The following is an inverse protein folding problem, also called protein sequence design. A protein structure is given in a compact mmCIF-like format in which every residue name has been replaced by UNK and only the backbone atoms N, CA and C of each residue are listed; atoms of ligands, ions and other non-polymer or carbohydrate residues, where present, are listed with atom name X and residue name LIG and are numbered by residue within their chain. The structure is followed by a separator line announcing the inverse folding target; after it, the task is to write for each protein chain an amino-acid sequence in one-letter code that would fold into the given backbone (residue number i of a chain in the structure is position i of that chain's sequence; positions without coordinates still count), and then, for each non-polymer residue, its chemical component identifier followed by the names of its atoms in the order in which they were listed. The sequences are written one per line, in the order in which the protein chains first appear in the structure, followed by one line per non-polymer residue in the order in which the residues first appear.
data_IF_721526770189
#
_entry.id   IF_721526770189
#
_cell.length_a   1.000
_cell.length_b   1.000
_cell.length_c   1.000
_cell.angle_alpha   90.00
_cell.angle_beta   90.00
_cell.angle_gamma   90.00
#
_symmetry.space_group_name_H-M   'P 1'
#
loop_
_entity.id
_entity.type
_entity.pdbx_description
1 polymer ?
#
# COMPACT_ATOMS: atom_id res chain seq x y z
N UNK A 1 1.38 27.76 -21.70
CA UNK A 1 2.07 26.50 -21.40
C UNK A 1 1.51 25.51 -21.19
N UNK A 2 1.75 24.60 -21.71
CA UNK A 2 1.00 23.11 -21.86
C UNK A 2 1.92 22.32 -20.75
N UNK A 3 0.86 22.94 -19.09
CA UNK A 3 1.03 22.05 -17.95
C UNK A 3 0.17 20.60 -18.47
N UNK A 4 0.86 19.68 -18.86
CA UNK A 4 0.69 18.37 -18.28
C UNK A 4 0.36 18.07 -16.87
N UNK A 5 -0.55 17.81 -15.76
CA UNK A 5 -0.76 18.04 -14.59
C UNK A 5 -1.08 16.17 -14.57
N UNK A 6 -0.26 15.03 -14.81
CA UNK A 6 -0.04 14.44 -14.38
C UNK A 6 0.43 14.42 -13.48
N UNK A 7 0.35 13.53 -12.05
CA UNK A 7 1.15 13.53 -10.96
C UNK A 7 2.57 12.98 -11.30
N UNK A 8 3.83 13.19 -10.80
CA UNK A 8 4.79 12.32 -11.11
C UNK A 8 4.61 10.83 -11.01
N UNK A 9 3.88 10.98 -9.89
CA UNK A 9 4.00 9.35 -9.75
C UNK A 9 3.33 8.42 -10.84
N UNK A 10 2.32 9.19 -10.96
CA UNK A 10 1.49 8.20 -12.72
C UNK A 10 2.02 8.16 -13.90
N UNK A 11 3.65 8.79 -14.13
CA UNK A 11 3.97 8.75 -15.13
C UNK A 11 4.23 7.34 -16.04
N UNK A 12 4.16 7.12 -16.93
CA UNK A 12 4.70 5.88 -17.93
C UNK A 12 3.97 4.72 -16.85
N UNK A 13 2.68 4.90 -16.53
CA UNK A 13 1.70 3.48 -15.83
C UNK A 13 0.74 2.72 -16.52
N UNK A 14 0.89 3.04 -17.86
CA UNK A 14 0.35 2.10 -19.34
C UNK A 14 0.43 0.88 -18.66
N UNK A 15 1.97 0.42 -18.42
CA UNK A 15 2.08 -1.11 -18.48
C UNK A 15 1.10 -1.48 -17.03
N UNK A 16 0.78 -0.92 -16.07
CA UNK A 16 0.78 -1.47 -14.84
C UNK A 16 -0.94 -1.38 -14.97
N UNK A 17 -1.61 -0.22 -15.77
CA UNK A 17 -3.08 -0.31 -16.04
C UNK A 17 -3.15 -1.42 -17.36
N UNK A 18 -2.43 -2.05 -18.80
CA UNK A 18 -2.73 -3.09 -19.18
C UNK A 18 -2.56 -4.09 -18.44
N UNK A 19 -1.80 -4.79 -17.24
CA UNK A 19 -1.85 -5.71 -16.28
C UNK A 19 -3.13 -5.76 -15.21
N UNK A 20 -3.95 -4.70 -14.94
CA UNK A 20 -5.03 -4.68 -14.40
C UNK A 20 -6.41 -4.79 -15.01
N UNK A 21 -5.93 -4.32 -16.60
CA UNK A 21 -7.04 -5.14 -17.51
C UNK A 21 -7.26 -5.75 -17.88
N UNK A 22 -5.91 -6.43 -17.58
CA UNK A 22 -6.12 -8.04 -18.17
C UNK A 22 -6.30 -9.25 -17.17
N UNK A 23 -6.61 -9.14 -15.67
CA UNK A 23 -6.86 -9.78 -14.60
C UNK A 23 -8.33 -9.04 -14.58
N UNK A 24 -9.32 -9.54 -14.79
CA UNK A 24 -10.55 -9.61 -14.54
C UNK A 24 -11.29 -9.32 -13.09
N UNK A 25 -10.76 -9.77 -11.95
CA UNK A 25 -10.62 -9.97 -10.67
C UNK A 25 -10.16 -8.75 -10.64
N UNK A 26 -9.29 -8.14 -10.83
CA UNK A 26 -8.09 -6.56 -10.30
C UNK A 26 -9.22 -5.53 -10.61
N UNK A 27 -9.84 -5.48 -11.93
CA UNK A 27 -10.82 -4.63 -12.69
C UNK A 27 -12.27 -5.01 -11.68
N UNK A 28 -12.74 -6.12 -11.35
CA UNK A 28 -13.65 -6.04 -10.10
C UNK A 28 -12.80 -5.33 -9.11
N UNK A 29 -12.39 -5.59 -8.55
CA UNK A 29 -12.19 -5.16 -6.98
C UNK A 29 -11.74 -3.47 -7.16
N UNK A 30 -11.22 -3.09 -8.51
CA UNK A 30 -10.76 -1.37 -8.69
C UNK A 30 -12.43 -0.80 -8.75
N UNK A 31 -13.33 -1.60 -9.47
CA UNK A 31 -14.56 -1.00 -9.36
C UNK A 31 -15.55 -1.01 -8.04
N UNK A 32 -15.91 -2.11 -7.39
CA UNK A 32 -15.93 -2.29 -5.95
C UNK A 32 -15.05 -0.99 -5.45
N UNK A 33 -13.85 -0.50 -5.35
CA UNK A 33 -13.55 -0.04 -4.26
C UNK A 33 -13.92 1.44 -4.61
N UNK A 34 -13.98 1.94 -6.02
CA UNK A 34 -14.20 3.20 -6.66
C UNK A 34 -16.25 2.97 -6.24
N UNK A 35 -16.56 2.71 -6.41
CA UNK A 35 -18.11 2.30 -5.83
C UNK A 35 -18.06 2.83 -5.18
N UNK A 36 -17.33 2.30 -3.94
CA UNK A 36 -17.42 2.24 -2.29
C UNK A 36 -16.88 3.78 -2.36
N UNK A 37 -16.05 4.17 -2.63
CA UNK A 37 -15.79 5.63 -2.37
C UNK A 37 -16.75 6.77 -3.02
N UNK A 38 -17.64 6.38 -3.79
CA UNK A 38 -18.50 7.32 -4.39
C UNK A 38 -19.90 7.57 -4.13
N UNK A 39 -20.29 6.10 -3.59
CA UNK A 39 -21.77 6.00 -3.16
C UNK A 39 -21.53 5.86 -1.14
N UNK A 40 -20.43 5.55 -0.60
CA UNK A 40 -20.31 5.35 0.68
C UNK A 40 -19.15 6.34 1.65
N UNK A 41 -18.99 7.23 1.31
CA UNK A 41 -17.71 8.20 1.61
C UNK A 41 -18.44 8.51 3.02
N UNK A 42 -18.21 7.92 4.17
CA UNK A 42 -18.82 8.39 5.33
C UNK A 42 -17.90 10.12 5.67
N UNK A 43 -16.61 9.48 5.41
CA UNK A 43 -15.86 10.67 4.90
C UNK A 43 -16.12 12.04 4.16
N UNK A 44 -17.07 11.61 2.86
CA UNK A 44 -17.80 12.92 2.46
C UNK A 44 -19.14 13.58 3.68
N UNK A 45 -17.82 14.37 4.49
CA UNK A 45 -18.36 15.52 5.40
C UNK A 45 -17.90 16.48 4.20
N UNK A 46 -19.17 16.57 3.14
CA UNK A 46 -19.50 17.64 1.97
C UNK A 46 -20.86 17.06 1.02
N UNK A 47 -22.08 18.02 1.42
CA UNK A 47 -22.87 17.93 0.33
C UNK A 47 -21.97 17.32 -1.24
N UNK A 48 -22.64 16.66 -1.89
CA UNK A 48 -22.00 16.50 -3.22
C UNK A 48 -21.85 17.69 -3.79
N UNK A 49 -20.86 17.82 -4.97
CA UNK A 49 -20.56 19.32 -4.83
C UNK A 49 -21.36 20.37 -5.86
N UNK A 50 -21.19 21.26 -5.58
CA UNK A 50 -22.16 21.95 -6.55
C UNK A 50 -22.73 21.68 -7.75
N UNK A 51 -23.35 21.75 -8.52
CA UNK A 51 -23.63 21.21 -9.90
C UNK A 51 -23.16 22.12 -11.03
N UNK A 52 -22.65 23.44 -10.75
CA UNK A 52 -21.83 23.92 -11.25
C UNK A 52 -20.12 23.69 -11.49
N UNK A 53 -19.72 23.47 -9.85
CA UNK A 53 -18.46 23.02 -9.64
C UNK A 53 -18.07 21.70 -10.62
N UNK A 54 -19.32 20.89 -10.11
CA UNK A 54 -19.32 19.50 -10.70
C UNK A 54 -19.15 19.77 -12.45
N UNK A 55 -19.53 20.07 -12.75
CA UNK A 55 -19.46 20.80 -14.43
C UNK A 55 -18.21 20.98 -15.01
N UNK A 56 -17.34 22.32 -14.23
CA UNK A 56 -16.58 22.83 -14.34
C UNK A 56 -15.81 21.81 -13.80
N UNK A 57 -15.55 21.01 -12.86
CA UNK A 57 -14.31 20.08 -12.70
C UNK A 57 -13.87 19.03 -14.13
N UNK A 58 -15.40 18.79 -14.56
CA UNK A 58 -15.87 17.62 -15.67
C UNK A 58 -15.48 18.21 -16.74
N UNK A 59 -15.29 19.37 -17.56
CA UNK A 59 -14.60 20.02 -18.43
C UNK A 59 -13.51 20.31 -18.58
N UNK A 60 -13.06 21.34 -17.57
CA UNK A 60 -11.84 21.02 -17.24
C UNK A 60 -10.44 20.09 -17.06
N UNK A 61 -11.32 18.93 -16.75
CA UNK A 61 -10.25 17.57 -17.14
C UNK A 61 -10.44 16.66 -18.30
N UNK A 62 -11.44 17.37 -18.94
CA UNK A 62 -11.52 16.88 -20.71
C UNK A 62 -10.33 17.80 -21.31
N UNK A 63 -10.62 18.82 -20.91
CA UNK A 63 -10.20 19.72 -21.76
C UNK A 63 -8.18 19.75 -21.09
N UNK A 64 -7.61 19.25 -20.26
CA UNK A 64 -6.42 19.03 -19.58
C UNK A 64 -5.84 17.59 -19.42
N UNK A 65 -7.25 16.67 -19.75
CA UNK A 65 -6.47 15.11 -19.84
C UNK A 65 -6.59 14.56 -18.55
N UNK A 66 -6.99 15.29 -17.74
CA UNK A 66 -6.54 14.80 -16.04
C UNK A 66 -7.70 14.46 -15.24
N UNK A 67 -7.98 13.03 -15.44
CA UNK A 67 -8.86 12.18 -14.73
C UNK A 67 -8.26 12.25 -13.39
N UNK A 68 -7.12 12.25 -12.92
CA UNK A 68 -6.61 12.02 -11.33
C UNK A 68 -7.12 13.86 -10.74
N UNK A 69 -7.11 14.97 -11.29
CA UNK A 69 -8.24 16.17 -11.28
C UNK A 69 -9.59 15.96 -10.75
N UNK A 70 -10.19 15.12 -11.69
CA UNK A 70 -11.52 15.15 -11.32
C UNK A 70 -12.04 14.49 -10.24
N UNK A 71 -11.10 13.10 -10.64
CA UNK A 71 -11.56 12.35 -9.13
C UNK A 71 -11.54 12.74 -8.14
N UNK A 72 -10.62 13.28 -7.62
CA UNK A 72 -9.93 14.28 -6.49
C UNK A 72 -11.76 15.12 -6.05
N UNK A 73 -11.98 15.59 -6.81
CA UNK A 73 -13.26 16.57 -6.74
C UNK A 73 -14.31 15.91 -6.30
N UNK A 74 -14.46 14.32 -7.42
CA UNK A 74 -16.14 13.67 -6.85
C UNK A 74 -15.71 12.62 -5.64
N UNK A 75 -14.59 12.74 -5.55
CA UNK A 75 -14.40 11.43 -4.22
C UNK A 75 -13.02 11.64 -3.37
N UNK A 76 -12.27 12.74 -3.36
CA UNK A 76 -10.82 13.03 -3.13
C UNK A 76 -10.20 12.05 -2.89
N UNK A 77 -9.93 11.21 -3.78
CA UNK A 77 -8.83 10.35 -4.32
C UNK A 77 -8.33 10.83 -5.81
N UNK A 78 -7.12 10.39 -5.75
CA UNK A 78 -6.10 10.29 -6.84
C UNK A 78 -6.25 8.93 -7.86
N UNK A 79 -6.19 8.53 -8.81
CA UNK A 79 -6.09 7.31 -9.62
C UNK A 79 -5.25 6.42 -8.79
N UNK A 80 -4.20 6.67 -7.88
CA UNK A 80 -3.24 5.91 -7.37
C UNK A 80 -3.52 5.68 -5.93
N UNK A 81 -4.44 6.89 -5.91
CA UNK A 81 -5.25 6.56 -4.17
C UNK A 81 -5.84 5.52 -4.76
N UNK A 82 -6.65 6.05 -5.57
CA UNK A 82 -8.16 4.29 -5.51
C UNK A 82 -7.24 3.31 -5.70
N UNK A 83 -6.11 3.10 -6.29
CA UNK A 83 -5.50 1.76 -6.92
C UNK A 83 -4.75 1.37 -5.53
N UNK A 84 -3.89 2.01 -4.85
CA UNK A 84 -4.10 1.66 -3.76
C UNK A 84 -4.74 1.27 -2.38
N UNK A 85 -6.31 1.90 -2.22
CA UNK A 85 -6.84 1.76 -2.06
C UNK A 85 -7.94 0.21 -2.18
N UNK A 86 -7.44 0.37 -3.09
CA UNK A 86 -8.01 -1.18 -3.68
C UNK A 86 -7.39 -2.44 -3.81
N UNK A 87 -6.05 -2.43 -3.29
CA UNK A 87 -5.35 -2.97 -2.88
C UNK A 87 -4.73 -3.90 -4.33
N UNK A 88 -4.22 -3.02 -4.83
CA UNK A 88 -3.77 -3.03 -6.81
C UNK A 88 -2.60 -2.73 -7.31
N UNK A 89 -1.96 -1.43 -5.62
CA UNK A 89 -0.49 -1.30 -5.64
C UNK A 89 -0.30 -0.98 -4.24
N UNK A 90 1.27 -1.37 -3.88
CA UNK A 90 1.59 -1.15 -3.06
C UNK A 90 1.94 0.07 -2.32
N UNK A 91 2.11 -0.05 -0.87
CA UNK A 91 2.38 1.16 -0.22
C UNK A 91 4.17 1.92 -0.58
N UNK A 92 4.16 2.83 -0.30
CA UNK A 92 6.07 2.84 -0.31
C UNK A 92 6.42 2.93 1.41
N UNK A 93 7.52 2.43 1.03
CA UNK A 93 7.99 2.57 2.80
C UNK A 93 8.46 4.01 3.03
N UNK A 94 7.93 4.71 4.26
CA UNK A 94 8.40 5.67 5.04
C UNK A 94 8.07 7.18 3.69
N UNK A 95 6.89 6.90 3.16
CA UNK A 95 6.24 7.71 2.23
C UNK A 95 6.38 9.52 2.85
N UNK A 96 6.79 10.15 1.96
CA UNK A 96 6.23 11.84 2.39
C UNK A 96 6.82 11.83 3.60
N UNK A 97 8.32 11.32 4.08
CA UNK A 97 8.97 11.60 5.49
C UNK A 97 8.29 10.86 6.59
N UNK A 98 7.20 10.26 6.30
CA UNK A 98 6.43 9.45 7.45
C UNK A 98 6.43 8.22 7.83
N UNK A 99 7.21 7.74 9.19
CA UNK A 99 7.49 6.57 9.07
C UNK A 99 6.17 5.43 8.97
N UNK A 100 6.40 4.77 8.50
CA UNK A 100 5.01 3.48 8.30
C UNK A 100 5.79 2.10 7.43
N UNK A 101 5.63 1.32 7.57
CA UNK A 101 5.23 0.49 8.93
C UNK A 101 6.41 0.92 10.22
N UNK A 102 5.52 1.49 11.27
CA UNK A 102 6.40 0.97 12.36
C UNK A 102 6.74 -0.09 13.21
N UNK A 103 7.64 -0.31 13.28
CA UNK A 103 8.39 -1.53 13.60
C UNK A 103 8.66 -0.93 15.11
N UNK A 104 8.12 -2.55 16.14
CA UNK A 104 7.70 -2.21 17.36
C UNK A 104 8.68 -3.36 18.34
N UNK A 105 9.03 -4.27 17.84
CA UNK A 105 9.99 -5.21 18.17
C UNK A 105 11.61 -5.26 17.84
N UNK A 106 12.28 -6.10 18.56
CA UNK A 106 13.87 -5.93 17.87
C UNK A 106 14.09 -7.23 16.32
N UNK A 107 15.08 -7.39 16.42
CA UNK A 107 15.47 -8.73 15.53
C UNK A 107 15.52 -10.14 16.33
N UNK A 108 14.83 -9.88 17.53
CA UNK A 108 14.88 -11.08 18.35
C UNK A 108 13.12 -11.56 18.69
N UNK A 109 12.33 -10.34 18.06
CA UNK A 109 10.63 -10.43 18.55
C UNK A 109 10.46 -9.76 19.49
N UNK A 110 11.49 -9.23 20.36
CA UNK A 110 11.38 -8.57 22.02
C UNK A 110 10.63 -7.37 21.33
N UNK A 111 9.83 -7.16 22.24
CA UNK A 111 9.14 -5.65 22.39
C UNK A 111 9.66 -4.32 22.56
N UNK A 112 10.22 -3.34 21.83
CA UNK A 112 11.03 -2.14 22.23
C UNK A 112 10.33 -1.44 23.45
N UNK A 113 11.04 -1.05 24.30
CA UNK A 113 10.71 -0.31 25.67
C UNK A 113 9.84 0.69 25.50
N UNK A 114 9.74 1.74 24.19
CA UNK A 114 9.21 2.77 23.99
C UNK A 114 7.60 2.26 23.21
N UNK A 115 6.97 1.17 23.13
CA UNK A 115 5.97 0.51 22.88
C UNK A 115 5.39 -0.73 24.10
N UNK A 116 6.00 -0.66 25.00
CA UNK A 116 5.15 -1.47 26.57
C UNK A 116 4.04 -1.23 26.85
N UNK A 117 3.37 0.48 26.80
CA UNK A 117 2.17 0.30 26.76
C UNK A 117 1.56 0.76 26.04
N UNK A 118 1.92 0.83 24.64
CA UNK A 118 1.26 0.69 23.75
C UNK A 118 0.35 -0.22 22.96
N UNK A 119 0.87 -1.49 22.91
CA UNK A 119 0.37 -2.48 22.69
C UNK A 119 -0.69 -3.72 23.42
N UNK A 120 -1.11 -4.10 22.90
CA UNK A 120 -2.17 -5.47 23.54
C UNK A 120 -1.27 -6.10 24.21
N UNK A 121 -1.07 -6.03 25.23
CA UNK A 121 -0.08 -7.55 25.42
C UNK A 121 -0.55 -8.92 25.14
N UNK A 122 -1.37 -9.28 25.12
CA UNK A 122 -2.26 -10.37 24.53
C UNK A 122 -1.90 -11.11 23.19
N UNK A 123 -1.54 -9.62 22.40
CA UNK A 123 -1.40 -9.83 21.29
C UNK A 123 0.51 -9.67 20.67
N UNK A 124 0.99 -9.13 21.67
CA UNK A 124 2.31 -9.66 21.45
C UNK A 124 2.73 -10.70 22.61
N UNK A 125 2.27 -11.61 23.50
CA UNK A 125 2.49 -12.84 23.77
C UNK A 125 2.36 -13.60 22.79
N UNK A 126 0.58 -13.33 22.19
CA UNK A 126 0.30 -14.57 20.68
C UNK A 126 1.74 -14.70 19.30
N UNK A 127 1.87 -13.47 19.06
CA UNK A 127 3.08 -13.08 18.02
C UNK A 127 4.36 -13.59 18.65
N UNK A 128 5.02 -13.37 19.57
CA UNK A 128 6.28 -14.03 20.35
C UNK A 128 6.41 -15.36 20.61
N UNK A 129 5.22 -16.00 21.45
CA UNK A 129 5.03 -17.63 20.94
C UNK A 129 5.11 -18.44 19.89
N UNK A 130 4.28 -17.37 18.33
CA UNK A 130 4.48 -18.02 17.37
C UNK A 130 6.08 -17.87 16.44
N UNK A 131 6.41 -16.77 16.84
CA UNK A 131 7.95 -15.87 16.64
C UNK A 131 8.92 -17.34 16.85
N UNK A 132 8.63 -17.70 18.38
CA UNK A 132 9.96 -18.79 19.27
C UNK A 132 10.09 -20.03 17.86
N UNK A 133 7.89 -20.52 17.50
CA UNK A 133 8.29 -21.74 17.04
C UNK A 133 8.61 -21.57 15.17
N UNK A 134 8.48 -20.36 14.74
CA UNK A 134 8.61 -20.44 13.10
C UNK A 134 10.15 -20.34 12.65
N UNK A 135 10.18 -21.52 11.58
CA UNK A 135 11.33 -21.96 11.54
C UNK A 135 12.26 -21.09 10.65
N UNK A 136 11.83 -20.06 10.04
CA UNK A 136 12.71 -18.68 9.86
C UNK A 136 12.08 -17.50 10.35
N UNK A 137 12.51 -17.28 11.02
CA UNK A 137 11.93 -15.97 12.07
C UNK A 137 12.52 -14.37 11.65
N UNK A 138 13.33 -14.35 10.43
CA UNK A 138 14.44 -13.82 10.11
C UNK A 138 13.52 -12.05 9.57
N UNK A 139 13.99 -10.97 9.80
CA UNK A 139 12.95 -10.00 9.41
C UNK A 139 11.85 -10.09 9.60
N UNK A 140 11.28 -11.01 10.75
CA UNK A 140 9.64 -10.76 11.09
C UNK A 140 9.48 -9.86 12.38
N UNK A 141 7.91 -9.00 12.06
CA UNK A 141 8.61 -8.16 13.22
C UNK A 141 6.83 -7.74 13.74
N UNK A 142 6.78 -7.62 15.10
CA UNK A 142 5.23 -6.67 15.49
C UNK A 142 5.43 -5.21 15.14
N UNK A 143 4.40 -5.16 14.01
CA UNK A 143 4.45 -3.47 13.70
C UNK A 143 3.11 -2.67 14.21
N UNK A 144 3.04 -1.53 13.53
CA UNK A 144 2.26 -1.24 13.23
C UNK A 144 1.64 -0.24 12.02
N UNK A 145 1.30 -0.39 11.00
CA UNK A 145 0.84 -0.12 9.93
C UNK A 145 -0.63 0.65 10.33
N UNK A 146 -0.61 1.67 9.14
CA UNK A 146 -1.46 2.71 8.44
C UNK A 146 -1.96 2.84 6.79
N UNK A 147 -3.45 2.85 6.65
CA UNK A 147 -3.57 3.23 5.39
C UNK A 147 -3.40 4.52 5.39
N UNK A 148 -2.81 5.75 4.30
CA UNK A 148 -3.99 6.65 4.03
C UNK A 148 -3.93 7.15 2.90
N UNK A 149 -4.92 8.04 2.38
CA UNK A 149 -4.99 9.46 1.44
C UNK A 149 -4.13 9.85 0.98
N UNK A 150 -4.13 11.19 0.20
CA UNK A 150 -3.11 12.67 0.38
C UNK A 150 -4.62 13.31 0.42
N UNK A 151 -4.34 14.35 1.74
CA UNK A 151 -5.34 15.61 1.14
C UNK A 151 -4.50 16.48 0.35
N UNK A 152 -5.42 17.50 -0.35
CA UNK A 152 -4.90 18.25 -1.48
C UNK A 152 -5.62 19.13 -0.88
N UNK A 153 -5.19 20.38 -0.15
CA UNK A 153 -5.75 21.30 0.21
C UNK A 153 -5.35 22.40 -0.68
N UNK A 154 -6.38 23.35 -1.12
CA UNK A 154 -5.94 23.75 -2.97
C UNK A 154 -4.92 24.82 -2.65
N UNK A 155 -3.98 25.13 -1.54
CA UNK A 155 -2.93 25.70 -1.75
C UNK A 155 -1.27 25.57 -1.91
N UNK A 156 -1.15 24.22 -1.02
CA UNK A 156 0.44 23.60 -1.45
C UNK A 156 0.37 22.62 -2.16
N UNK A 157 0.97 22.44 -3.29
CA UNK A 157 1.50 20.98 -4.04
C UNK A 157 1.74 19.78 -2.75
N UNK A 158 1.96 20.09 -1.83
CA UNK A 158 2.50 19.12 -0.92
C UNK A 158 1.64 18.30 -0.26
N UNK A 159 0.91 16.92 -0.65
CA UNK A 159 0.20 16.46 -0.42
C UNK A 159 0.31 15.91 1.22
N UNK A 160 -0.59 16.18 1.97
CA UNK A 160 -0.45 15.43 3.60
C UNK A 160 -1.07 14.48 3.38
N UNK A 161 -0.51 13.34 3.75
CA UNK A 161 -1.29 11.81 4.42
C UNK A 161 -2.36 12.20 5.62
N UNK A 162 -3.59 11.92 4.73
CA UNK A 162 -4.70 11.75 5.98
C UNK A 162 -4.84 10.09 6.13
N UNK A 163 -4.47 9.83 7.52
CA UNK A 163 -4.63 8.43 8.35
C UNK A 163 -6.31 8.23 8.00
N UNK A 164 -6.64 6.62 7.08
CA UNK A 164 -8.05 5.94 7.02
C UNK A 164 -7.95 5.42 8.18
N UNK A 165 -6.94 4.66 8.04
CA UNK A 165 -6.62 3.40 9.51
C UNK A 165 -5.50 2.70 10.02
N UNK A 166 -5.44 2.39 10.98
CA UNK A 166 -4.10 2.14 11.56
C UNK A 166 -4.71 0.79 12.46
N UNK A 167 -3.54 -0.38 11.96
CA UNK A 167 -3.74 -1.65 12.20
C UNK A 167 -2.54 -2.27 12.86
N UNK A 168 -2.49 -2.55 14.57
CA UNK A 168 -1.30 -3.36 14.77
C UNK A 168 -1.39 -5.13 14.02
N UNK A 169 -0.29 -5.51 13.50
CA UNK A 169 0.10 -6.75 13.16
C UNK A 169 1.77 -7.48 12.92
N UNK A 170 1.42 -8.13 11.98
CA UNK A 170 2.64 -9.00 11.71
C UNK A 170 3.44 -7.97 10.45
N UNK A 171 4.68 -7.67 10.52
CA UNK A 171 5.43 -7.49 9.13
C UNK A 171 6.51 -8.39 8.66
N UNK A 172 6.57 -9.40 7.48
CA UNK A 172 7.61 -9.38 7.26
C UNK A 172 8.41 -8.88 5.83
N UNK A 173 9.48 -8.77 6.16
CA UNK A 173 10.60 -8.03 5.12
C UNK A 173 11.11 -9.00 4.59
N UNK A 174 11.17 -9.11 3.06
CA UNK A 174 12.28 -9.57 2.26
C UNK A 174 12.60 -8.85 1.14
N UNK A 175 13.81 -9.86 0.68
CA UNK A 175 14.46 -9.15 -0.66
C UNK A 175 13.46 -9.56 -1.90
N UNK A 176 13.34 -8.31 -2.63
CA UNK A 176 12.96 -9.12 -4.15
C UNK A 176 14.11 -9.17 -4.54
N UNK A 177 14.38 -10.15 -5.67
CA UNK A 177 15.18 -10.34 -6.98
C UNK A 177 15.31 -9.45 -7.93
N UNK A 178 16.75 -9.50 -7.72
CA UNK A 178 17.80 -8.50 -8.59
C UNK A 178 16.45 -7.52 -10.27
N UNK A 179 15.74 -8.34 -10.15
CA UNK A 179 14.59 -8.24 -11.50
C UNK A 179 14.17 -7.15 -11.66
N UNK A 180 13.87 -6.30 -10.73
CA UNK A 180 13.16 -5.09 -10.44
C UNK A 180 13.91 -3.53 -10.71
N UNK A 181 15.47 -4.09 -11.16
CA UNK A 181 16.42 -2.47 -11.33
C UNK A 181 15.95 -1.88 -11.58
N UNK A 182 16.44 -0.57 -10.94
CA UNK A 182 16.09 1.09 -11.31
C UNK A 182 15.39 0.94 -12.25
N UNK A 183 13.85 1.45 -11.96
CA UNK A 183 12.89 1.76 -12.20
C UNK A 183 13.03 3.37 -12.72
N UNK A 184 12.28 4.24 -13.51
CA UNK A 184 12.81 5.45 -14.22
C UNK A 184 11.21 5.93 -12.96
N UNK A 185 10.28 5.63 -12.66
CA UNK A 185 9.19 6.01 -12.24
C UNK A 185 8.40 5.08 -11.49
N UNK A 186 7.86 5.74 -10.55
CA UNK A 186 6.98 4.95 -9.06
C UNK A 186 6.07 3.98 -10.15
N UNK A 187 5.34 4.34 -10.76
CA UNK A 187 4.46 3.54 -11.99
C UNK A 187 4.94 2.27 -12.33
N UNK A 188 6.71 2.23 -12.74
CA UNK A 188 7.12 0.77 -13.56
C UNK A 188 7.33 0.00 -12.34
N UNK A 189 7.61 0.77 -10.96
CA UNK A 189 8.37 -0.06 -9.93
C UNK A 189 7.01 -0.93 -9.46
N UNK A 190 5.84 -0.35 -9.78
CA UNK A 190 4.76 -1.22 -8.88
C UNK A 190 4.34 -2.00 -9.57
N UNK A 191 4.41 -1.62 -11.05
CA UNK A 191 4.15 -2.79 -12.51
C UNK A 191 5.65 -4.12 -12.34
N UNK A 192 6.52 -3.56 -11.99
CA UNK A 192 7.36 -5.38 -11.67
C UNK A 192 6.92 -6.07 -10.54
N UNK A 193 6.61 -5.64 -9.66
CA UNK A 193 5.97 -6.11 -8.60
C UNK A 193 4.21 -6.59 -8.63
N UNK A 194 4.16 -5.93 -9.15
CA UNK A 194 2.22 -6.41 -9.57
C UNK A 194 1.72 -7.96 -9.06
N UNK A 195 2.70 -8.78 -9.91
CA UNK A 195 2.04 -10.43 -10.03
C UNK A 195 2.51 -10.72 -8.40
N UNK A 196 3.03 -10.54 -7.60
CA UNK A 196 3.54 -10.85 -6.31
C UNK A 196 2.41 -10.27 -5.74
N UNK A 197 2.20 -9.11 -5.71
CA UNK A 197 1.38 -7.86 -5.01
C UNK A 197 -0.85 -8.78 -5.19
N UNK A 198 -0.55 -9.05 -6.42
CA UNK A 198 -1.89 -9.48 -6.70
C UNK A 198 -1.55 -11.40 -6.39
N UNK A 199 -0.89 -12.24 -6.40
CA UNK A 199 -0.96 -13.17 -5.74
C UNK A 199 -1.31 -13.06 -4.08
N UNK A 200 -0.59 -12.37 -3.50
CA UNK A 200 -0.63 -11.93 -2.13
C UNK A 200 -1.84 -11.78 -1.69
N UNK A 201 -2.72 -10.56 -2.70
CA UNK A 201 -3.88 -10.02 -2.43
C UNK A 201 -4.79 -11.15 -2.77
N UNK A 202 -4.64 -11.96 -3.30
CA UNK A 202 -6.03 -13.43 -3.50
C UNK A 202 -5.93 -14.27 -2.52
N UNK A 203 -4.79 -14.76 -1.76
CA UNK A 203 -4.53 -15.54 -1.13
C UNK A 203 -4.46 -15.17 0.68
N UNK A 204 -4.10 -13.69 0.58
CA UNK A 204 -3.90 -13.01 2.07
C UNK A 204 -4.39 -11.56 1.61
N UNK A 205 -6.29 -11.30 1.69
CA UNK A 205 -6.66 -10.58 0.93
C UNK A 205 -6.46 -9.09 2.52
N UNK A 206 -6.80 -7.81 1.80
CA UNK A 206 -6.34 -6.77 3.04
C UNK A 206 -4.90 -6.97 3.62
N UNK A 207 -3.75 -7.36 3.30
CA UNK A 207 -2.65 -7.15 3.46
C UNK A 207 -2.07 -6.23 2.95
N UNK A 208 -1.39 -5.57 3.91
CA UNK A 208 -0.66 -4.07 3.28
C UNK A 208 0.49 -4.35 2.79
N UNK A 209 0.63 -4.54 1.57
CA UNK A 209 1.80 -5.03 0.65
C UNK A 209 2.69 -3.49 0.43
N UNK A 210 4.19 -3.59 1.35
CA UNK A 210 4.69 -1.92 1.33
C UNK A 210 5.98 -2.35 0.00
N UNK A 211 6.25 -1.68 -0.29
CA UNK A 211 7.96 -1.45 -1.29
C UNK A 211 8.75 -0.35 -1.38
N UNK A 212 10.10 -1.07 -1.60
CA UNK A 212 10.90 0.18 -1.26
C UNK A 212 12.05 -0.43 -2.10
N UNK A 213 12.55 0.55 -3.01
CA UNK A 213 13.31 0.42 -3.98
C UNK A 213 14.99 1.30 -3.41
N UNK A 214 15.37 0.25 -4.01
CA UNK A 214 16.85 0.74 -2.93
C UNK A 214 17.18 0.66 -1.37
N UNK A 215 16.16 0.41 -1.29
CA UNK A 215 16.00 0.51 0.64
C UNK A 215 16.88 -0.49 1.18
N UNK A 216 16.80 -1.48 1.06
CA UNK A 216 17.78 -2.24 1.83
C UNK A 216 19.01 -2.83 1.59
N UNK A 217 20.04 -2.43 2.34
CA UNK A 217 21.60 -2.53 2.35
C UNK A 217 22.03 -4.03 2.85
N UNK A 218 22.01 -4.88 1.97
CA UNK A 218 23.05 -5.92 2.82
C UNK A 218 24.36 -6.74 1.80
N UNK A 219 25.28 -6.54 2.80
CA UNK A 219 27.13 -6.79 2.29
C UNK A 219 27.37 -5.75 1.41
N UNK A 220 27.07 -4.43 1.19
CA UNK A 220 27.40 -3.24 0.41
C UNK A 220 26.81 -3.01 -0.53
N UNK A 221 25.75 -3.78 -1.14
CA UNK A 221 24.66 -3.89 -2.14
C UNK A 221 22.70 -3.63 -1.76
N UNK A 222 22.92 -2.82 -2.28
CA UNK A 222 21.18 -2.15 -2.59
C UNK A 222 20.56 -3.12 -3.15
N UNK A 223 19.42 -3.49 -2.48
CA UNK A 223 18.26 -4.16 -3.05
C UNK A 223 16.96 -3.93 -2.90
N UNK A 224 16.11 -3.96 -3.86
CA UNK A 224 14.84 -3.21 -3.74
C UNK A 224 13.68 -4.88 -2.61
N UNK A 225 12.90 -4.27 -1.52
CA UNK A 225 12.71 -4.83 -0.30
C UNK A 225 11.10 -4.93 -0.67
N UNK A 226 10.00 -6.08 0.19
CA UNK A 226 8.85 -6.19 -0.12
C UNK A 226 8.17 -5.84 1.56
N UNK A 227 7.95 -5.72 1.79
CA UNK A 227 6.90 -5.41 3.27
C UNK A 227 5.59 -6.14 2.66
N UNK A 228 5.06 -7.09 4.12
CA UNK A 228 3.74 -8.26 3.90
C UNK A 228 3.75 -7.62 5.56
N UNK A 229 2.41 -6.96 5.46
CA UNK A 229 1.99 -6.74 6.52
C UNK A 229 0.74 -7.31 6.73
N UNK A 230 0.04 -8.22 7.86
CA UNK A 230 -0.47 -8.58 8.53
C UNK A 230 -0.97 -8.26 9.28
N UNK A 231 -2.55 -7.56 9.30
CA UNK A 231 -3.30 -7.22 10.35
C UNK A 231 -3.82 -8.23 11.62
N UNK A 232 -3.65 -7.57 12.56
CA UNK A 232 -3.81 -8.48 13.78
C UNK A 232 -5.44 -8.79 13.61
N UNK A 233 -6.52 -7.69 13.29
CA UNK A 233 -7.95 -7.80 12.92
C UNK A 233 -8.19 -9.09 12.11
N UNK A 234 -7.64 -9.41 10.79
CA UNK A 234 -7.73 -10.69 10.09
C UNK A 234 -7.33 -11.51 10.33
N UNK A 235 -5.64 -11.57 10.70
CA UNK A 235 -4.50 -12.69 10.46
C UNK A 235 -3.69 -13.10 11.65
N UNK A 236 -4.49 -12.91 12.95
CA UNK A 236 -3.99 -13.26 14.19
C UNK A 236 -4.22 -14.27 14.42
N UNK A 237 -5.37 -15.37 14.02
CA UNK A 237 -5.69 -16.60 13.84
C UNK A 237 -5.17 -17.08 13.00
N UNK A 238 -4.50 -18.43 13.41
CA UNK A 238 -3.37 -19.38 12.16
C UNK A 238 -2.61 -18.09 11.62
N UNK A 239 -1.86 -17.31 12.49
CA UNK A 239 -0.80 -16.30 11.96
C UNK A 239 0.83 -17.24 11.25
N UNK A 240 0.66 -18.39 11.55
CA UNK A 240 2.10 -19.28 11.04
C UNK A 240 1.56 -19.76 10.24
N UNK A 241 0.32 -19.58 9.53
CA UNK A 241 -0.05 -20.38 7.92
C UNK A 241 -0.18 -19.44 7.37
N UNK A 242 -0.48 -18.40 7.89
CA UNK A 242 -0.62 -16.70 6.78
C UNK A 242 0.92 -16.21 6.65
N UNK A 243 1.85 -16.80 7.22
CA UNK A 243 3.54 -16.74 7.61
C UNK A 243 3.99 -17.14 6.41
N UNK A 244 3.58 -18.72 6.39
CA UNK A 244 4.14 -19.92 5.73
C UNK A 244 3.77 -19.62 3.90
N UNK A 245 2.46 -19.05 3.60
CA UNK A 245 1.20 -18.66 2.62
C UNK A 245 2.34 -17.40 1.86
N UNK A 246 2.81 -16.25 2.88
CA UNK A 246 3.39 -15.49 2.07
C UNK A 246 4.77 -15.62 1.73
N UNK A 247 5.11 -16.32 2.36
CA UNK A 247 6.78 -16.75 2.24
C UNK A 247 6.72 -18.24 1.27
N UNK A 248 5.81 -18.75 0.50
CA UNK A 248 5.56 -19.37 -0.52
C UNK A 248 5.02 -18.62 -1.42
N UNK A 249 4.20 -17.86 -0.81
CA UNK A 249 4.18 -16.73 -2.58
C UNK A 249 5.71 -15.60 -3.41
N UNK A 250 6.14 -15.69 -2.20
CA UNK A 250 7.19 -14.75 -2.47
C UNK A 250 8.27 -15.61 -3.19
N UNK A 251 8.81 -16.76 -2.70
CA UNK A 251 9.68 -17.79 -3.13
C UNK A 251 9.01 -18.55 -4.30
N UNK A 252 7.85 -18.84 -4.65
CA UNK A 252 7.34 -19.36 -6.18
C UNK A 252 7.99 -19.15 -6.69
N UNK A 253 8.71 -18.13 -7.47
CA UNK A 253 9.34 -17.69 -7.96
C UNK A 253 10.91 -18.31 -8.43
N UNK A 254 11.62 -18.38 -7.59
CA UNK A 254 12.84 -19.11 -7.40
C UNK A 254 12.93 -20.76 -7.25
N UNK A 255 11.78 -21.25 -7.61
CA UNK A 255 11.92 -23.05 -8.07
C UNK A 255 11.57 -23.08 -9.62
#
# INVERSE_FOLDING_TARGET
MNETTIFPREKRADFLFEKILNDPWACEKLQETFANYLCYNEDAYDAPLPAEEFAQALFNSYHNRDLSAFLMAICNNTLFDLLRNSFLIPYRFNADGKTNPVIMTDDNGQLLPEYETSIWEKEYRHFHKIYQTLGNNKNIYLARAYRYSHDYAANDMKPEQKILEKSDGVLLIRELPDTVKQKETEAEAYSAVWNLMIALEKELPMSYIFYGQDSLVKNNSRYDEIGIFLPNSLFLTNLEHHIEKAEEIIYAKEQ
#
